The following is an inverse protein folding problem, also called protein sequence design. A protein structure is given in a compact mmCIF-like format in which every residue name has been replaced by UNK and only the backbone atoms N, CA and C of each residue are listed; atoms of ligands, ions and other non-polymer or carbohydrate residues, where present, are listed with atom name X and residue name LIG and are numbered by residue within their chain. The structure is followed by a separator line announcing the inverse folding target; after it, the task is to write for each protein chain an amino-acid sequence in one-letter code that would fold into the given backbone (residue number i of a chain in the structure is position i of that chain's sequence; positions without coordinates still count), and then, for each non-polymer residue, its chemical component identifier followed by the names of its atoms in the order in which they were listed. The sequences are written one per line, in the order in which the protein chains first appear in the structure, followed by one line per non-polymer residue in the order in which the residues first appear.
data_IF_753620174133
#
_entry.id   IF_753620174133
#
_cell.length_a   1.000
_cell.length_b   1.000
_cell.length_c   1.000
_cell.angle_alpha   90.00
_cell.angle_beta   90.00
_cell.angle_gamma   90.00
#
_symmetry.space_group_name_H-M   'P 1'
#
loop_
_entity.id
_entity.type
_entity.pdbx_description
1 polymer ?
#
# COMPACT_ATOMS: atom_id res chain seq x y z
N UNK A 1 3.74 -13.17 17.94
CA UNK A 1 2.92 -13.13 16.19
C UNK A 1 2.14 -14.44 16.03
N UNK A 2 2.50 -15.55 15.97
CA UNK A 2 2.65 -16.72 15.14
C UNK A 2 1.29 -16.93 14.43
N UNK A 3 0.13 -17.09 14.49
CA UNK A 3 -0.81 -17.65 13.90
C UNK A 3 -2.29 -16.22 13.40
N UNK A 4 -1.63 -15.06 12.86
CA UNK A 4 -2.47 -14.05 12.11
C UNK A 4 -1.96 -13.98 10.74
N UNK A 5 -2.71 -14.46 9.49
CA UNK A 5 -2.53 -14.09 8.06
C UNK A 5 -2.78 -12.52 7.76
N UNK A 6 -3.14 -11.95 8.86
CA UNK A 6 -3.40 -10.42 8.81
C UNK A 6 -2.44 -9.72 9.49
N UNK A 7 -2.39 -10.09 10.37
CA UNK A 7 -0.83 -9.44 11.24
C UNK A 7 0.39 -9.52 10.22
N UNK A 8 0.44 -10.59 9.80
CA UNK A 8 1.88 -11.13 9.67
C UNK A 8 2.06 -10.11 7.89
N UNK A 9 0.68 -10.11 7.27
CA UNK A 9 0.46 -9.08 5.86
C UNK A 9 0.87 -7.95 6.63
N UNK A 10 -0.18 -7.74 7.40
CA UNK A 10 0.10 -6.10 7.65
C UNK A 10 1.60 -5.84 8.54
N UNK A 11 1.87 -6.41 8.85
CA UNK A 11 3.63 -6.10 9.30
C UNK A 11 4.57 -6.27 8.37
N UNK A 12 4.20 -7.20 7.10
CA UNK A 12 5.64 -7.43 5.83
C UNK A 12 5.38 -5.89 5.32
N UNK A 13 3.94 -5.72 4.73
CA UNK A 13 3.60 -4.80 4.08
C UNK A 13 4.39 -3.62 4.41
N UNK A 14 3.63 -3.05 5.94
CA UNK A 14 4.06 -1.84 6.44
C UNK A 14 5.52 -1.70 6.62
N UNK A 15 6.40 -2.64 7.10
CA UNK A 15 7.95 -2.28 7.09
C UNK A 15 7.99 -2.11 5.59
N UNK A 16 7.78 -2.87 4.18
CA UNK A 16 8.24 -2.40 2.96
C UNK A 16 7.66 -1.07 2.19
N UNK A 17 6.38 -0.55 2.95
CA UNK A 17 5.81 0.98 2.41
C UNK A 17 6.47 1.72 3.12
N UNK A 18 7.04 1.49 4.55
CA UNK A 18 7.77 2.39 5.33
C UNK A 18 9.22 2.46 4.72
N UNK A 19 9.80 1.67 4.23
CA UNK A 19 11.01 1.51 3.68
C UNK A 19 11.03 2.30 2.14
N UNK A 20 10.26 1.94 1.31
CA UNK A 20 10.28 2.64 0.16
C UNK A 20 9.34 4.07 0.21
N UNK A 21 9.22 4.69 1.20
CA UNK A 21 8.66 6.18 1.69
C UNK A 21 9.67 6.45 1.92
N UNK A 22 10.68 6.06 2.61
CA UNK A 22 12.37 6.69 3.08
C UNK A 22 13.55 7.06 2.13
N UNK A 23 13.61 5.56 1.05
CA UNK A 23 13.87 5.23 0.63
C UNK A 23 13.35 6.47 -1.26
N UNK A 24 12.19 7.00 -0.81
CA UNK A 24 11.47 7.61 -2.07
C UNK A 24 12.22 9.25 -2.23
N UNK A 25 12.35 9.99 -0.60
CA UNK A 25 13.33 10.98 -0.58
C UNK A 25 14.59 11.14 -0.99
N UNK A 26 15.15 9.93 -1.00
CA UNK A 26 16.49 9.69 -1.93
C UNK A 26 16.98 10.47 -3.10
N UNK A 27 15.59 9.90 -4.29
CA UNK A 27 15.37 10.29 -5.25
C UNK A 27 14.27 11.15 -5.52
N UNK A 28 13.42 11.78 -4.79
CA UNK A 28 12.78 13.17 -5.02
C UNK A 28 13.74 14.70 -4.64
N UNK A 29 15.25 14.57 -4.81
CA UNK A 29 16.08 15.87 -4.23
C UNK A 29 15.38 16.82 -5.91
N UNK A 30 14.63 18.24 -5.27
CA UNK A 30 14.40 19.15 -6.22
C UNK A 30 13.27 18.83 -6.88
N UNK A 31 12.70 18.04 -6.60
CA UNK A 31 10.84 17.91 -7.14
C UNK A 31 10.13 18.31 -6.02
N UNK A 32 9.11 19.02 -6.88
CA UNK A 32 7.86 19.56 -6.27
C UNK A 32 7.14 18.95 -5.24
N UNK A 33 6.63 19.33 -3.95
CA UNK A 33 5.72 18.57 -3.29
C UNK A 33 4.47 18.09 -3.41
N UNK A 34 3.90 18.62 -4.43
CA UNK A 34 2.89 18.11 -5.32
C UNK A 34 2.78 17.91 -6.36
N UNK A 35 3.87 17.51 -7.09
CA UNK A 35 4.27 17.20 -8.75
C UNK A 35 3.56 15.90 -9.53
N UNK A 36 3.30 16.05 -10.98
CA UNK A 36 2.61 15.35 -11.37
C UNK A 36 3.52 14.75 -12.10
N UNK A 37 5.09 14.76 -12.23
CA UNK A 37 6.05 14.14 -12.72
C UNK A 37 7.12 14.01 -11.46
N UNK A 38 7.63 12.80 -11.55
CA UNK A 38 8.72 12.21 -10.02
C UNK A 38 9.87 12.11 -10.23
N UNK A 39 10.66 11.24 -8.94
CA UNK A 39 11.80 10.46 -9.21
C UNK A 39 11.63 9.25 -9.37
N UNK A 40 12.42 8.54 -9.89
CA UNK A 40 12.44 7.16 -10.53
C UNK A 40 13.15 6.27 -9.14
N UNK A 41 12.27 5.81 -8.36
CA UNK A 41 12.80 4.56 -7.37
C UNK A 41 13.07 3.22 -8.02
N UNK A 42 13.82 2.55 -7.43
CA UNK A 42 14.42 1.35 -8.49
C UNK A 42 14.84 1.38 -9.90
N UNK A 43 14.82 2.90 -10.75
CA UNK A 43 14.40 3.18 -12.16
C UNK A 43 13.19 2.85 -12.52
N UNK A 44 12.00 2.41 -12.07
CA UNK A 44 10.96 1.74 -11.96
C UNK A 44 9.87 2.61 -11.65
N UNK A 45 9.71 2.62 -10.35
CA UNK A 45 8.44 3.33 -9.15
C UNK A 45 8.54 4.94 -9.65
N UNK A 46 7.47 5.58 -10.40
CA UNK A 46 7.98 6.90 -10.09
C UNK A 46 6.64 7.57 -9.07
N UNK A 47 7.85 8.57 -8.26
CA UNK A 47 7.64 9.34 -6.63
C UNK A 47 7.74 10.83 -6.57
N UNK A 48 6.74 11.33 -6.08
CA UNK A 48 7.06 12.72 -5.67
C UNK A 48 7.26 12.58 -4.23
N UNK A 49 7.60 13.91 -3.05
CA UNK A 49 7.85 13.87 -2.26
C UNK A 49 6.03 13.78 -1.51
N UNK A 50 5.04 14.23 -1.79
CA UNK A 50 3.40 13.61 -1.57
C UNK A 50 3.56 12.09 -1.68
N UNK A 51 3.86 11.42 -2.60
CA UNK A 51 3.37 9.96 -2.57
C UNK A 51 4.74 9.53 -1.23
N UNK A 52 5.77 10.10 -1.11
CA UNK A 52 6.51 9.05 -0.24
C UNK A 52 5.67 9.37 0.75
N UNK A 53 5.37 10.56 1.27
CA UNK A 53 4.58 10.54 2.74
C UNK A 53 3.38 10.00 2.74
N UNK A 54 3.04 9.69 1.81
CA UNK A 54 1.85 8.52 1.40
C UNK A 54 1.78 7.38 2.13
N UNK A 55 2.96 6.70 1.47
CA UNK A 55 3.52 5.68 1.55
C UNK A 55 4.38 5.46 3.03
N UNK A 56 4.71 7.18 4.02
CA UNK A 56 5.21 6.76 5.26
C UNK A 56 3.93 6.35 5.89
N UNK A 57 2.75 7.16 5.67
CA UNK A 57 1.53 6.88 6.40
C UNK A 57 0.64 5.63 6.19
N UNK A 58 0.91 5.55 5.67
CA UNK A 58 0.18 3.81 5.16
C UNK A 58 1.23 2.62 5.75
N UNK A 59 2.46 3.20 5.52
CA UNK A 59 3.29 1.63 5.77
C UNK A 59 3.41 2.12 7.46
N UNK A 60 3.19 2.94 8.09
CA UNK A 60 3.13 3.27 9.80
C UNK A 60 1.72 2.57 10.12
N UNK A 61 0.07 3.01 9.59
CA UNK A 61 -0.62 2.68 9.68
C UNK A 61 -0.88 0.67 9.48
N UNK A 62 -0.47 0.28 8.67
CA UNK A 62 -0.43 -1.16 8.70
C UNK A 62 0.24 -1.64 9.72
N UNK A 63 1.64 -1.50 10.07
CA UNK A 63 2.90 -1.76 10.25
C UNK A 63 2.13 -1.57 12.40
N UNK A 64 1.77 -0.58 12.62
CA UNK A 64 1.05 -0.38 14.11
C UNK A 64 -0.02 -0.75 13.82
N UNK A 65 -0.88 -1.80 12.94
CA UNK A 65 -1.96 -2.41 13.38
C UNK A 65 -1.24 -3.92 13.34
N UNK A 66 -0.98 -4.30 11.98
CA UNK A 66 0.05 -5.75 12.38
C UNK A 66 0.52 -5.86 14.18
N UNK A 67 1.51 -4.89 14.31
CA UNK A 67 1.76 -5.27 15.62
C UNK A 67 0.84 -5.40 17.01
N UNK A 68 -0.41 -4.39 16.72
CA UNK A 68 -1.15 -4.24 18.01
C UNK A 68 -2.38 -5.54 17.97
N UNK A 69 -3.07 -5.77 17.50
CA UNK A 69 -3.79 -7.25 16.98
C UNK A 69 -4.43 -7.01 15.76
N UNK A 70 -5.24 -8.68 15.68
CA UNK A 70 -5.56 -9.13 14.61
C UNK A 70 -6.57 -8.81 14.00
N UNK A 71 -7.64 -7.95 14.53
CA UNK A 71 -9.06 -7.24 14.62
C UNK A 71 -8.26 -6.06 13.56
N UNK A 72 -7.50 -5.09 14.38
CA UNK A 72 -6.53 -3.70 14.01
C UNK A 72 -6.19 -4.35 12.15
N UNK A 73 -5.40 -5.22 12.55
CA UNK A 73 -4.52 -5.19 11.44
C UNK A 73 -5.69 -6.05 10.17
N UNK A 74 -6.55 -6.75 10.27
CA UNK A 74 -7.77 -7.21 9.01
C UNK A 74 -8.51 -5.71 8.50
N UNK A 75 -9.03 -4.84 9.51
CA UNK A 75 -9.51 -3.55 8.98
C UNK A 75 -8.68 -2.79 8.69
N UNK A 76 -7.21 -2.78 9.08
CA UNK A 76 -6.40 -1.70 7.66
C UNK A 76 -6.13 -2.45 6.72
N UNK A 77 -5.61 -4.09 6.61
CA UNK A 77 -5.83 -4.65 5.09
C UNK A 77 -6.98 -4.53 4.29
N UNK A 78 -8.25 -4.37 4.62
CA UNK A 78 -8.87 -4.40 4.23
C UNK A 78 -9.37 -2.94 3.43
N UNK A 79 -9.09 -1.73 4.26
CA UNK A 79 -9.27 0.05 4.30
C UNK A 79 -8.24 0.67 2.83
N UNK A 80 -7.17 -0.64 3.32
CA UNK A 80 -5.57 -0.62 2.21
C UNK A 80 -5.81 -0.82 0.99
N UNK A 81 -6.05 -2.03 0.97
CA UNK A 81 -6.46 -2.73 0.00
C UNK A 81 -7.54 -2.27 -1.32
N UNK A 82 -8.76 -1.66 -0.04
CA UNK A 82 -9.18 -1.10 -1.08
C UNK A 82 -9.27 0.12 -1.65
N UNK A 83 -8.29 1.06 -1.01
CA UNK A 83 -8.03 2.42 -1.29
C UNK A 83 -6.93 1.91 -2.58
N UNK A 84 -6.04 0.37 -2.67
CA UNK A 84 -5.39 0.60 -4.00
C UNK A 84 -5.71 -0.12 -4.93
N UNK A 85 -7.02 -1.05 -4.72
CA UNK A 85 -7.79 -1.04 -5.66
C UNK A 85 -8.41 -0.43 -6.56
N UNK A 86 -8.94 0.75 -5.80
CA UNK A 86 -9.37 1.98 -6.40
C UNK A 86 -8.21 2.72 -6.80
N UNK A 87 -7.30 3.07 -6.59
CA UNK A 87 -6.08 3.74 -6.98
C UNK A 87 -5.15 3.39 -7.96
N UNK A 88 -4.81 1.62 -7.97
CA UNK A 88 -4.92 1.05 -9.13
C UNK A 88 -5.53 1.00 -10.73
N UNK A 89 -6.72 1.06 -10.21
CA UNK A 89 -7.78 0.45 -11.20
C UNK A 89 -7.70 2.44 -12.09
N UNK A 90 -8.30 3.75 -10.94
CA UNK A 90 -8.40 5.07 -11.87
C UNK A 90 -6.58 5.65 -12.29
N UNK A 91 -5.78 5.33 -11.56
CA UNK A 91 -4.95 5.84 -11.82
C UNK A 91 -4.21 5.67 -13.40
N UNK A 92 -4.87 4.35 -13.76
CA UNK A 92 -4.45 4.46 -14.97
C UNK A 92 -4.90 5.85 -15.78
N UNK A 93 -6.15 6.27 -16.09
CA UNK A 93 -6.58 7.19 -15.87
C UNK A 93 -5.92 8.79 -15.74
N UNK A 94 -5.31 8.85 -14.77
CA UNK A 94 -5.11 9.87 -14.30
C UNK A 94 -3.55 10.11 -14.58
N UNK A 95 -2.60 9.19 -15.24
CA UNK A 95 -1.55 9.46 -16.14
C UNK A 95 -1.25 10.59 -17.26
N UNK A 96 -0.34 11.21 -17.34
CA UNK A 96 -0.54 12.62 -18.25
C UNK A 96 -1.19 13.55 -18.05
N UNK A 97 -1.92 13.77 -17.16
CA UNK A 97 -3.27 14.95 -16.48
C UNK A 97 -2.87 15.49 -15.02
N UNK A 98 -3.15 16.77 -14.72
CA UNK A 98 -3.20 17.50 -13.49
C UNK A 98 -3.70 16.62 -12.75
N UNK A 99 -4.54 16.21 -12.76
CA UNK A 99 -4.89 15.04 -11.49
C UNK A 99 -4.20 13.86 -11.03
N UNK A 100 -2.62 13.90 -11.65
CA UNK A 100 -1.47 12.81 -10.75
C UNK A 100 -0.76 13.96 -10.02
N UNK A 101 -1.53 14.23 -8.82
CA UNK A 101 -0.67 14.48 -7.63
C UNK A 101 0.28 14.15 -7.26
N UNK A 102 0.27 12.65 -7.40
CA UNK A 102 1.17 11.80 -7.07
C UNK A 102 2.42 10.56 -7.21
N UNK A 103 2.50 11.80 -8.79
CA UNK A 103 3.11 10.98 -10.09
C UNK A 103 3.61 10.06 -10.27
N UNK A 104 1.77 8.93 -10.29
CA UNK A 104 2.02 7.09 -10.26
C UNK A 104 2.45 7.76 -12.18
N UNK A 105 3.34 6.41 -12.39
CA UNK A 105 3.16 5.82 -13.39
C UNK A 105 2.19 4.45 -13.32
N UNK A 106 2.78 3.80 -14.91
CA UNK A 106 1.94 2.60 -14.92
C UNK A 106 2.58 1.43 -14.15
N UNK A 107 4.00 1.40 -14.12
CA UNK A 107 4.23 0.50 -12.43
C UNK A 107 3.39 -0.05 -11.46
N UNK A 108 3.45 1.70 -10.94
CA UNK A 108 2.72 2.03 -9.92
C UNK A 108 1.61 1.49 -9.61
N UNK A 109 0.61 1.69 -10.65
CA UNK A 109 -0.59 0.70 -10.76
C UNK A 109 -0.48 -0.49 -10.63
N UNK A 110 0.06 -1.38 -11.50
CA UNK A 110 0.15 -2.81 -10.77
C UNK A 110 0.57 -2.81 -9.87
N UNK A 111 1.65 -2.31 -9.42
CA UNK A 111 2.13 -2.52 -7.55
C UNK A 111 1.01 -2.41 -6.60
N UNK A 112 0.14 -1.39 -6.86
CA UNK A 112 -1.00 -0.76 -5.99
C UNK A 112 -1.71 -2.42 -6.11
N UNK A 113 -2.04 -2.22 -7.76
CA UNK A 113 -3.25 -3.86 -7.77
C UNK A 113 -2.57 -4.95 -6.70
N UNK A 114 -1.47 -5.30 -6.83
CA UNK A 114 -0.93 -6.21 -6.20
C UNK A 114 -0.91 -6.27 -5.14
N UNK A 115 -0.51 -5.29 -4.25
CA UNK A 115 -0.86 -4.91 -3.05
C UNK A 115 -2.44 -5.24 -2.82
N UNK A 116 -3.42 -4.66 -3.48
CA UNK A 116 -4.71 -4.45 -3.01
C UNK A 116 -5.08 -5.66 -3.07
N UNK A 117 -4.60 -7.09 -4.02
CA UNK A 117 -5.29 -8.44 -4.57
C UNK A 117 -4.45 -9.43 -2.86
N UNK A 118 -3.51 -8.92 -2.13
CA UNK A 118 -2.77 -9.89 -1.48
C UNK A 118 -3.79 -8.91 -0.23
N UNK A 119 -3.87 -8.09 0.06
CA UNK A 119 -4.67 -7.02 1.71
C UNK A 119 -5.58 -7.35 1.76
N UNK A 120 -6.83 -7.33 0.49
CA UNK A 120 -7.99 -7.87 0.65
C UNK A 120 -7.96 -9.72 0.76
N UNK A 121 -7.61 -10.09 -0.36
CA UNK A 121 -7.64 -11.98 -0.27
C UNK A 121 -7.25 -12.00 1.61
N UNK A 122 -6.30 -11.50 2.14
CA UNK A 122 -6.23 -12.00 3.32
C UNK A 122 -7.18 -11.19 4.51
N UNK A 123 -7.45 -9.93 4.13
CA UNK A 123 -8.37 -9.13 4.95
C UNK A 123 -10.02 -10.04 4.87
N UNK A 124 -10.08 -10.42 3.87
CA UNK A 124 -11.38 -11.15 3.68
C UNK A 124 -11.60 -12.36 3.78
N UNK A 125 -10.62 -12.79 3.00
CA UNK A 125 -10.40 -14.20 3.16
C UNK A 125 -10.10 -15.22 4.41
N UNK A 126 -9.21 -14.62 5.02
CA UNK A 126 -8.98 -15.36 6.07
C UNK A 126 -9.97 -16.12 7.24
N UNK A 127 -10.85 -15.54 7.36
CA UNK A 127 -11.98 -15.57 8.41
C UNK A 127 -13.19 -16.47 7.80
N UNK A 128 -13.31 -16.86 6.88
CA UNK A 128 -13.72 -18.30 6.00
C UNK A 128 -13.23 -19.59 6.61
N UNK A 129 -12.15 -19.52 6.93
CA UNK A 129 -11.67 -21.00 7.26
C UNK A 129 -12.16 -21.04 8.59
N UNK A 130 -12.31 -20.54 9.45
CA UNK A 130 -12.13 -20.54 10.94
C UNK A 130 -13.77 -20.67 10.96
N UNK A 131 -14.61 -20.20 10.35
CA UNK A 131 -16.25 -20.34 10.34
C UNK A 131 -16.32 -22.00 10.19
N UNK A 132 -15.09 -22.37 9.36
CA UNK A 132 -15.65 -23.76 8.14
C UNK A 132 -15.61 -25.14 9.17
N UNK A 133 -13.82 -24.63 10.38
CA UNK A 133 -13.82 -25.89 11.29
C UNK A 133 -14.59 -25.56 12.24
N UNK A 134 -15.54 -24.84 12.57
CA UNK A 134 -16.44 -24.91 13.77
C UNK A 134 -17.87 -25.67 13.43
N UNK A 135 -17.52 -25.94 12.20
CA UNK A 135 -18.81 -26.67 11.72
C UNK A 135 -19.12 -28.33 11.15
N UNK A 136 -17.86 -28.44 11.52
CA UNK A 136 -17.25 -29.73 10.90
C UNK A 136 -16.78 -30.68 12.33
#
# INVERSE_FOLDING_TARGET
MRNSPNRLVATIFGAVYLLVGLLGFAVTGGVGFISTSGGLLLGIFEVNPLHNVAHLLIGGALLIAGLVSARAAKAVNVTVGAAYLLLGVVGFFLVGTAANILALNTFDHFLHLASAIVLLGVGVGAERGADRSALA
#
